data_IF_181324480360
#
_entry.id   IF_181324480360
#
_cell.length_a   1.000
_cell.length_b   1.000
_cell.length_c   1.000
_cell.angle_alpha   90.00
_cell.angle_beta   90.00
_cell.angle_gamma   90.00
#
_symmetry.space_group_name_H-M   'P 1'
#
loop_
_entity.id
_entity.type
_entity.pdbx_description
1 polymer ?
#
# COMPACT_ATOMS: atom_id res chain seq x y z
N UNK A 1 9.31 -24.13 -27.96
CA UNK A 1 8.99 -22.48 -28.19
C UNK A 1 8.46 -22.05 -27.12
N UNK A 2 8.62 -20.41 -26.72
CA UNK A 2 8.63 -19.89 -25.80
C UNK A 2 7.07 -19.05 -26.56
N UNK A 3 6.21 -19.45 -25.76
CA UNK A 3 5.27 -18.48 -26.03
C UNK A 3 5.28 -16.66 -25.75
N UNK A 4 4.01 -15.95 -26.53
CA UNK A 4 4.33 -14.80 -26.46
C UNK A 4 3.80 -14.18 -25.45
N UNK A 5 4.00 -13.91 -23.88
CA UNK A 5 3.06 -13.58 -22.48
C UNK A 5 2.67 -12.64 -22.71
N UNK A 6 1.19 -12.24 -22.31
CA UNK A 6 0.62 -10.92 -21.97
C UNK A 6 0.41 -10.72 -20.17
N UNK A 7 0.47 -9.99 -19.62
CA UNK A 7 -0.40 -9.53 -17.94
C UNK A 7 -1.25 -8.18 -18.44
N UNK A 8 -2.37 -8.63 -18.24
CA UNK A 8 -3.74 -7.91 -18.32
C UNK A 8 -4.00 -7.41 -17.17
N UNK A 9 -3.96 -6.06 -17.14
CA UNK A 9 -4.40 -5.53 -15.71
C UNK A 9 -5.59 -4.38 -16.11
N UNK A 10 -6.85 -4.80 -15.33
CA UNK A 10 -7.83 -4.31 -15.15
C UNK A 10 -7.49 -2.41 -14.23
N UNK A 11 -7.55 -1.52 -14.82
CA UNK A 11 -7.07 -0.34 -14.38
C UNK A 11 -8.23 0.30 -12.93
N UNK A 12 -8.19 0.58 -11.51
CA UNK A 12 -9.30 0.93 -11.17
C UNK A 12 -8.65 2.11 -10.36
N UNK A 13 -9.10 2.64 -8.72
CA UNK A 13 -8.96 3.49 -7.81
C UNK A 13 -7.48 2.87 -7.07
N UNK A 14 -7.98 1.42 -6.69
CA UNK A 14 -6.86 0.66 -5.94
C UNK A 14 -5.86 -0.01 -7.07
N UNK A 15 -4.55 0.77 -6.48
CA UNK A 15 -3.09 -0.05 -7.74
C UNK A 15 -2.61 -1.08 -6.95
N UNK A 16 -3.20 -1.24 -5.65
CA UNK A 16 -2.33 -2.24 -5.19
C UNK A 16 -2.46 -3.85 -5.80
N UNK A 17 -3.27 -3.85 -6.16
CA UNK A 17 -3.95 -5.42 -6.65
C UNK A 17 -3.29 -5.80 -7.93
N UNK A 18 -3.30 -4.73 -8.72
CA UNK A 18 -2.09 -5.06 -9.96
C UNK A 18 -0.98 -4.59 -10.16
N UNK A 19 0.07 -3.86 -9.03
CA UNK A 19 1.34 -3.67 -8.64
C UNK A 19 1.67 -5.60 -7.95
N UNK A 20 1.09 -5.99 -6.90
CA UNK A 20 0.86 -7.33 -6.46
C UNK A 20 1.02 -8.30 -7.43
N UNK A 21 0.00 -8.17 -8.72
CA UNK A 21 0.20 -9.25 -9.41
C UNK A 21 1.21 -9.28 -10.53
N UNK A 22 1.58 -7.98 -11.03
CA UNK A 22 2.73 -7.96 -12.08
C UNK A 22 3.95 -8.25 -11.73
N UNK A 23 3.74 -8.19 -10.43
CA UNK A 23 5.15 -8.71 -9.43
C UNK A 23 5.04 -9.99 -9.47
N UNK A 24 4.23 -10.47 -9.20
CA UNK A 24 4.34 -12.38 -9.05
C UNK A 24 4.66 -12.70 -10.23
N UNK A 25 3.44 -12.48 -11.35
CA UNK A 25 3.71 -13.12 -12.81
C UNK A 25 4.87 -12.72 -12.92
N UNK A 26 5.66 -11.44 -13.25
CA UNK A 26 6.79 -11.56 -13.43
C UNK A 26 8.01 -12.21 -12.79
N UNK A 27 7.82 -12.19 -11.53
CA UNK A 27 8.46 -13.44 -10.81
C UNK A 27 8.86 -14.43 -11.29
N UNK A 28 7.70 -14.76 -11.20
CA UNK A 28 7.11 -16.33 -11.77
C UNK A 28 7.48 -17.13 -13.33
N UNK A 29 7.84 -15.78 -14.49
CA UNK A 29 8.21 -15.93 -15.42
C UNK A 29 8.88 -15.24 -16.36
N UNK A 30 9.97 -14.16 -15.59
CA UNK A 30 10.54 -13.36 -15.95
C UNK A 30 10.29 -11.80 -16.59
N UNK A 31 11.24 -11.23 -17.08
CA UNK A 31 10.97 -10.02 -17.30
C UNK A 31 10.66 -9.97 -18.71
N UNK A 32 10.18 -10.71 -19.87
CA UNK A 32 9.84 -11.13 -20.89
C UNK A 32 8.42 -10.40 -21.55
N UNK A 33 7.20 -10.70 -20.31
CA UNK A 33 5.95 -10.54 -20.12
C UNK A 33 5.23 -8.46 -20.78
N UNK A 34 5.02 -9.01 -21.43
CA UNK A 34 4.35 -7.53 -22.34
C UNK A 34 2.77 -7.22 -21.02
N UNK A 35 2.97 -5.79 -21.02
CA UNK A 35 1.90 -5.86 -19.72
C UNK A 35 0.55 -4.75 -20.96
N UNK A 36 -0.40 -5.10 -20.33
CA UNK A 36 -1.21 -4.19 -21.24
C UNK A 36 -2.54 -3.76 -20.06
N UNK A 37 -2.59 -2.57 -19.67
CA UNK A 37 -3.46 -1.79 -19.29
C UNK A 37 -4.76 -2.17 -19.68
N UNK A 38 -5.86 -2.19 -18.98
CA UNK A 38 -7.61 -1.45 -19.47
C UNK A 38 -8.02 -0.22 -18.57
N UNK A 39 -8.12 0.88 -19.22
CA UNK A 39 -7.79 1.78 -18.22
C UNK A 39 -9.09 2.98 -18.68
N UNK A 40 -8.94 3.83 -17.91
CA UNK A 40 -10.24 4.89 -18.66
C UNK A 40 -9.41 6.30 -18.33
N UNK A 41 -10.03 7.25 -19.14
CA UNK A 41 -10.07 8.67 -19.09
C UNK A 41 -9.72 9.24 -17.28
N UNK A 42 -10.47 8.66 -16.56
CA UNK A 42 -10.50 9.37 -14.82
C UNK A 42 -9.58 8.56 -14.50
N UNK A 43 -9.00 6.97 -14.55
CA UNK A 43 -7.87 6.80 -14.17
C UNK A 43 -6.20 7.17 -14.36
N UNK A 44 -6.53 7.26 -15.48
CA UNK A 44 -5.79 7.97 -16.46
C UNK A 44 -5.13 9.75 -15.79
N UNK A 45 -5.99 10.44 -16.04
CA UNK A 45 -6.11 11.87 -15.05
C UNK A 45 -5.38 11.62 -13.39
N UNK A 46 -5.85 10.29 -12.56
CA UNK A 46 -5.15 10.01 -11.49
C UNK A 46 -4.28 9.39 -11.43
N UNK A 47 -3.34 8.89 -13.10
CA UNK A 47 -2.22 8.46 -13.10
C UNK A 47 -2.01 7.15 -12.48
N UNK A 48 -2.82 6.54 -12.15
CA UNK A 48 -3.02 4.90 -11.63
C UNK A 48 -1.64 4.31 -12.13
N UNK A 49 -2.06 4.13 -13.36
CA UNK A 49 -1.21 3.61 -14.43
C UNK A 49 -0.03 3.82 -14.22
N UNK A 50 0.59 5.36 -14.18
CA UNK A 50 2.04 5.40 -14.27
C UNK A 50 2.45 5.39 -13.21
N UNK A 51 1.80 5.18 -11.82
CA UNK A 51 2.59 5.00 -10.64
C UNK A 51 2.75 3.16 -10.32
N UNK A 52 1.86 2.54 -11.23
CA UNK A 52 1.52 0.95 -11.26
C UNK A 52 3.43 0.56 -12.19
N UNK A 53 3.23 1.52 -13.60
CA UNK A 53 4.37 1.27 -14.28
C UNK A 53 5.97 2.08 -13.59
N UNK A 54 5.81 2.78 -13.03
CA UNK A 54 7.20 3.02 -11.73
C UNK A 54 7.54 2.22 -10.32
N UNK A 55 6.41 1.24 -10.00
CA UNK A 55 6.46 0.53 -8.80
C UNK A 55 7.10 -0.77 -9.49
N UNK A 56 6.50 -0.97 -10.14
CA UNK A 56 6.92 -2.34 -10.84
C UNK A 56 7.98 -2.40 -12.05
N UNK A 57 8.90 -1.45 -12.58
CA UNK A 57 9.65 -0.69 -13.17
C UNK A 57 9.28 -1.46 -14.60
N UNK A 58 8.35 -1.68 -15.06
CA UNK A 58 7.71 -1.87 -16.54
C UNK A 58 8.54 -1.54 -17.45
N UNK A 59 9.00 0.20 -17.80
CA UNK A 59 9.34 0.89 -18.62
C UNK A 59 11.06 1.19 -18.17
N UNK A 60 12.17 -0.01 -17.33
CA UNK A 60 13.51 0.51 -17.00
C UNK A 60 14.09 -0.22 -18.17
N UNK A 61 13.47 -0.96 -19.72
CA UNK A 61 14.24 -1.68 -20.69
C UNK A 61 14.51 -0.85 -21.62
N UNK A 62 15.39 -0.96 -23.00
CA UNK A 62 15.59 -0.41 -24.06
C UNK A 62 14.31 -0.75 -25.03
N UNK A 63 13.22 -1.16 -24.39
CA UNK A 63 12.00 -1.33 -25.50
C UNK A 63 10.85 -0.94 -24.62
N UNK A 64 9.86 -0.36 -25.11
CA UNK A 64 8.43 -0.07 -24.37
C UNK A 64 7.24 -1.31 -24.30
N UNK A 65 7.72 -2.41 -22.86
CA UNK A 65 7.06 -3.39 -22.68
C UNK A 65 5.61 -2.92 -22.39
N UNK A 66 4.58 -2.47 -22.60
CA UNK A 66 3.32 -2.06 -22.82
C UNK A 66 2.73 -1.61 -23.33
N UNK A 67 1.07 -1.72 -23.26
CA UNK A 67 0.24 -0.70 -24.16
C UNK A 67 -1.00 -0.39 -23.21
N UNK A 68 -1.74 0.88 -23.31
CA UNK A 68 -3.00 0.94 -23.07
C UNK A 68 -4.23 0.94 -23.56
N UNK A 69 -5.19 0.42 -23.19
CA UNK A 69 -6.40 0.06 -23.86
C UNK A 69 -6.82 1.00 -23.36
N UNK A 70 -7.33 1.99 -23.66
CA UNK A 70 -8.61 3.03 -23.72
C UNK A 70 -9.74 2.84 -23.73
N UNK A 71 -10.79 2.65 -22.66
CA UNK A 71 -12.38 2.53 -22.79
C UNK A 71 -13.27 3.14 -21.86
N UNK A 72 -14.40 3.19 -22.16
CA UNK A 72 -15.76 3.61 -21.41
C UNK A 72 -15.95 3.00 -20.26
N UNK A 73 -15.99 2.85 -18.95
CA UNK A 73 -16.47 2.16 -18.50
C UNK A 73 -18.11 1.35 -18.05
N UNK A 74 -18.64 2.67 -18.59
CA UNK A 74 -20.11 1.83 -18.61
C UNK A 74 -20.24 1.69 -20.34
N UNK A 75 -19.35 1.79 -21.29
CA UNK A 75 -20.02 1.55 -22.47
C UNK A 75 -19.54 -0.08 -23.36
N UNK A 76 -20.15 -1.05 -22.74
CA UNK A 76 -19.60 -2.78 -23.10
C UNK A 76 -19.39 -2.84 -24.66
N UNK A 77 -20.31 -2.02 -25.79
CA UNK A 77 -19.86 -2.13 -27.00
C UNK A 77 -18.83 -1.24 -27.35
N UNK A 78 -17.85 -0.63 -26.51
CA UNK A 78 -16.94 0.06 -26.69
C UNK A 78 -15.35 -0.43 -26.32
N UNK A 79 -15.71 -1.82 -25.10
CA UNK A 79 -14.91 -2.22 -24.25
C UNK A 79 -14.81 -3.55 -25.33
N UNK A 80 -15.83 -3.77 -26.08
CA UNK A 80 -15.80 -5.04 -26.75
C UNK A 80 -14.98 -5.13 -28.28
N UNK A 81 -14.99 -3.53 -28.55
CA UNK A 81 -14.05 -2.88 -30.11
C UNK A 81 -12.96 -2.50 -29.53
N UNK A 82 -12.41 -2.08 -28.83
CA UNK A 82 -10.97 -1.93 -28.50
C UNK A 82 -10.30 -3.17 -28.03
N UNK A 83 -11.14 -4.31 -27.22
CA UNK A 83 -10.42 -5.64 -26.92
C UNK A 83 -10.32 -6.29 -28.53
N UNK A 84 -11.18 -6.23 -29.15
CA UNK A 84 -11.32 -7.23 -30.56
C UNK A 84 -10.23 -6.63 -31.53
N UNK A 85 -10.06 -5.03 -31.22
CA UNK A 85 -9.00 -4.39 -32.27
C UNK A 85 -7.62 -4.85 -31.73
N UNK A 86 -7.44 -4.67 -30.36
CA UNK A 86 -6.35 -5.46 -29.63
C UNK A 86 -5.58 -7.08 -30.18
N UNK A 87 -6.81 -7.61 -29.92
CA UNK A 87 -6.53 -9.01 -30.07
C UNK A 87 -6.45 -9.84 -31.68
N UNK A 88 -6.69 -8.29 -32.41
CA UNK A 88 -6.51 -8.55 -34.27
C UNK A 88 -4.71 -7.80 -34.19
N UNK A 89 -4.57 -7.38 -33.46
CA UNK A 89 -3.08 -6.74 -34.01
C UNK A 89 -2.23 -7.78 -32.82
N UNK A 90 -2.31 -7.92 -31.53
CA UNK A 90 -1.42 -8.77 -30.39
C UNK A 90 -0.79 -9.94 -31.31
N UNK A 91 0.18 -10.42 -30.75
CA UNK A 91 1.03 -11.69 -30.99
C UNK A 91 1.16 -12.55 -30.01
N UNK A 92 0.19 -12.23 -28.49
CA UNK A 92 0.36 -12.93 -27.49
C UNK A 92 -0.37 -13.72 -27.52
N UNK A 93 0.10 -15.13 -26.98
CA UNK A 93 -0.55 -16.42 -27.48
C UNK A 93 -1.13 -17.02 -25.29
N UNK A 94 -0.52 -16.16 -24.51
CA UNK A 94 -0.83 -16.70 -23.38
C UNK A 94 -0.99 -15.42 -22.56
N UNK A 95 -2.35 -15.40 -22.28
CA UNK A 95 -2.95 -13.97 -21.04
C UNK A 95 -3.08 -14.44 -19.80
N UNK A 96 -1.80 -13.55 -18.63
CA UNK A 96 -2.67 -13.45 -17.11
C UNK A 96 -3.68 -12.35 -16.82
N UNK A 97 -4.65 -13.05 -16.60
CA UNK A 97 -6.12 -11.67 -16.78
C UNK A 97 -6.17 -11.59 -15.01
N UNK A 98 -5.72 -10.27 -14.83
CA UNK A 98 -5.98 -9.56 -13.51
C UNK A 98 -7.43 -9.44 -13.36
N UNK A 99 -8.75 -9.65 -12.88
CA UNK A 99 -10.13 -9.16 -12.76
C UNK A 99 -10.07 -8.30 -11.39
N UNK A 100 -9.06 -7.88 -10.50
CA UNK A 100 -9.44 -7.79 -9.61
C UNK A 100 -9.77 -6.21 -9.57
N UNK A 101 -9.62 -5.42 -10.49
CA UNK A 101 -9.46 -4.06 -10.96
C UNK A 101 -11.47 -3.93 -11.32
N UNK A 102 -11.29 -2.40 -12.24
CA UNK A 102 -12.47 -2.04 -12.90
C UNK A 102 -13.65 -1.93 -11.81
N UNK A 103 -14.74 -1.07 -13.12
CA UNK A 103 -15.81 -1.78 -12.43
C UNK A 103 -16.31 -3.16 -12.79
N UNK A 104 -17.52 -3.69 -12.12
CA UNK A 104 -18.23 -4.81 -12.10
C UNK A 104 -18.54 -4.89 -13.72
N UNK A 105 -19.00 -3.88 -14.72
CA UNK A 105 -19.60 -4.03 -15.91
C UNK A 105 -18.53 -4.17 -16.40
N UNK A 106 -17.52 -3.08 -16.52
CA UNK A 106 -15.82 -3.70 -17.05
C UNK A 106 -15.47 -4.91 -17.11
N UNK A 107 -15.39 -5.28 -15.84
CA UNK A 107 -14.43 -6.47 -15.35
C UNK A 107 -15.62 -8.16 -16.41
N UNK A 108 -17.09 -8.14 -16.00
CA UNK A 108 -17.88 -8.64 -16.70
C UNK A 108 -17.55 -8.83 -18.45
N UNK A 109 -17.45 -7.88 -18.82
CA UNK A 109 -17.11 -7.69 -20.34
C UNK A 109 -16.12 -8.11 -20.88
N UNK A 110 -14.98 -7.75 -19.79
CA UNK A 110 -13.56 -8.25 -20.77
C UNK A 110 -13.31 -9.53 -20.75
N UNK A 111 -14.26 -9.95 -19.10
CA UNK A 111 -14.01 -11.62 -18.99
C UNK A 111 -14.56 -12.40 -20.29
N UNK A 112 -15.85 -11.79 -20.51
CA UNK A 112 -16.60 -12.68 -21.53
C UNK A 112 -15.77 -12.06 -23.25
N UNK A 113 -15.15 -11.30 -23.18
CA UNK A 113 -14.41 -11.42 -24.40
C UNK A 113 -13.11 -12.05 -24.61
N UNK A 114 -12.63 -12.61 -23.45
CA UNK A 114 -11.44 -13.57 -23.39
C UNK A 114 -11.87 -14.50 -23.31
N UNK A 115 -13.08 -15.33 -22.98
CA UNK A 115 -13.59 -16.57 -23.32
C UNK A 115 -13.89 -16.93 -24.59
N UNK A 116 -14.19 -15.71 -25.36
CA UNK A 116 -14.84 -15.13 -26.95
C UNK A 116 -13.45 -15.81 -27.54
N UNK A 117 -12.28 -15.21 -27.19
CA UNK A 117 -11.04 -15.56 -27.69
C UNK A 117 -10.75 -16.64 -27.86
N UNK A 118 -10.77 -17.39 -26.56
CA UNK A 118 -10.46 -18.71 -26.43
C UNK A 118 -11.41 -19.82 -27.36
N UNK A 119 -12.45 -19.07 -27.32
CA UNK A 119 -12.77 -20.31 -28.36
C UNK A 119 -12.30 -20.09 -29.86
N UNK A 120 -12.32 -18.70 -30.41
CA UNK A 120 -11.98 -18.45 -31.34
C UNK A 120 -10.64 -18.59 -32.28
N UNK A 121 -9.58 -18.71 -31.29
CA UNK A 121 -8.42 -19.43 -31.01
C UNK A 121 -7.96 -20.30 -30.11
N UNK A 122 -7.97 -21.60 -30.12
CA UNK A 122 -7.36 -22.86 -29.43
C UNK A 122 -6.30 -22.66 -29.24
N UNK A 123 -5.23 -21.84 -29.94
CA UNK A 123 -3.60 -21.70 -29.51
C UNK A 123 -3.80 -20.76 -28.39
N UNK A 124 -4.17 -19.99 -28.00
CA UNK A 124 -4.65 -19.03 -27.17
C UNK A 124 -4.71 -19.49 -25.87
N UNK A 125 -3.81 -19.26 -24.42
CA UNK A 125 -4.37 -20.07 -23.17
C UNK A 125 -4.21 -18.42 -22.82
N UNK A 126 -5.62 -18.32 -21.67
CA UNK A 126 -5.88 -17.75 -20.81
C UNK A 126 -6.06 -17.77 -18.92
N UNK A 127 -5.17 -17.52 -18.21
CA UNK A 127 -5.05 -17.87 -16.98
C UNK A 127 -6.44 -16.07 -16.26
N UNK A 128 -7.57 -16.81 -15.76
CA UNK A 128 -8.06 -16.03 -15.02
C UNK A 128 -7.60 -15.54 -13.76
N UNK A 129 -7.80 -14.50 -13.36
CA UNK A 129 -7.05 -14.59 -11.83
C UNK A 129 -7.38 -13.16 -11.20
N UNK A 130 -7.89 -13.74 -9.39
CA UNK A 130 -8.81 -12.51 -9.08
C UNK A 130 -8.07 -12.68 -7.54
N UNK A 131 -7.57 -11.05 -6.79
CA UNK A 131 -6.78 -10.89 -5.73
C UNK A 131 -7.57 -10.60 -4.64
N UNK A 132 -8.26 -11.05 -4.05
CA UNK A 132 -9.71 -11.22 -2.75
C UNK A 132 -8.47 -10.38 -2.11
N UNK A 133 -9.54 -8.76 -1.79
CA UNK A 133 -9.17 -7.98 -0.96
C UNK A 133 -8.85 -8.98 0.64
N UNK A 134 -7.70 -8.32 0.89
CA UNK A 134 -7.14 -8.50 2.81
C UNK A 134 -6.64 -10.39 2.56
N UNK A 135 -6.69 -10.98 1.93
CA UNK A 135 -6.28 -12.32 2.04
C UNK A 135 -4.64 -12.77 1.27
N UNK A 136 -3.95 -12.08 0.63
CA UNK A 136 -2.64 -12.13 0.19
C UNK A 136 -2.56 -13.50 -0.47
N UNK A 137 -3.71 -13.91 -1.40
CA UNK A 137 -3.74 -15.24 -2.84
C UNK A 137 -4.24 -14.49 -3.58
N UNK A 138 -3.55 -15.29 -4.63
CA UNK A 138 -4.23 -15.20 -6.11
C UNK A 138 -4.87 -16.63 -6.37
N UNK A 139 -6.39 -16.17 -6.40
CA UNK A 139 -7.29 -17.47 -7.04
C UNK A 139 -7.39 -17.20 -8.30
N UNK A 140 -7.04 -18.71 -9.34
CA UNK A 140 -7.50 -18.80 -10.42
C UNK A 140 -8.53 -19.44 -10.79
N UNK A 141 -9.57 -18.91 -11.71
CA UNK A 141 -11.16 -19.51 -11.40
C UNK A 141 -11.15 -20.42 -12.59
N UNK A 142 -10.58 -20.92 -13.71
CA UNK A 142 -10.20 -22.28 -14.65
C UNK A 142 -10.02 -23.12 -14.00
N UNK A 143 -8.80 -23.08 -13.60
CA UNK A 143 -8.55 -24.29 -12.42
C UNK A 143 -8.86 -24.49 -10.88
N UNK A 144 -9.69 -23.31 -10.37
CA UNK A 144 -10.24 -23.50 -9.13
C UNK A 144 -9.06 -23.67 -8.14
N UNK A 145 -8.12 -23.04 -8.37
CA UNK A 145 -6.96 -23.04 -7.07
C UNK A 145 -6.83 -21.84 -6.41
N UNK A 146 -6.05 -21.77 -5.31
CA UNK A 146 -5.70 -20.78 -4.70
C UNK A 146 -4.52 -20.92 -4.19
N UNK A 147 -3.38 -19.65 -4.60
CA UNK A 147 -2.10 -19.91 -3.99
C UNK A 147 -1.67 -18.44 -3.50
N UNK A 148 -0.61 -18.47 -2.55
CA UNK A 148 -0.47 -17.70 -1.74
C UNK A 148 0.71 -16.69 -2.54
N UNK A 149 0.32 -15.27 -2.61
CA UNK A 149 1.23 -14.33 -2.61
C UNK A 149 2.65 -14.45 -2.35
N UNK A 150 3.96 -14.80 -2.77
CA UNK A 150 5.49 -15.14 -3.02
C UNK A 150 5.69 -13.28 -2.85
N UNK A 151 5.29 -12.41 -3.50
CA UNK A 151 5.45 -10.96 -3.43
C UNK A 151 5.05 -9.86 -2.35
N UNK A 152 5.96 -9.28 -1.91
CA UNK A 152 5.69 -8.24 -0.66
C UNK A 152 5.65 -6.94 -1.44
N UNK A 153 4.97 -6.17 -1.01
CA UNK A 153 5.17 -4.89 -1.45
C UNK A 153 5.64 -3.76 0.13
N UNK A 154 6.34 -2.82 -0.18
CA UNK A 154 7.61 -2.07 0.75
C UNK A 154 6.28 -0.96 1.15
N UNK A 155 6.24 -0.61 2.50
CA UNK A 155 5.74 0.72 3.02
C UNK A 155 6.16 2.18 1.86
N UNK A 156 6.85 2.22 0.80
CA UNK A 156 7.40 2.78 0.53
C UNK A 156 6.67 3.17 -0.82
N UNK A 157 6.41 1.62 -1.30
CA UNK A 157 5.84 1.26 -2.56
C UNK A 157 4.24 1.50 -2.45
N UNK A 158 3.82 0.96 -1.54
CA UNK A 158 2.48 1.08 -0.82
C UNK A 158 1.98 2.17 -1.18
N UNK A 159 2.54 3.66 -0.54
CA UNK A 159 2.29 5.09 -0.43
C UNK A 159 2.73 5.57 -2.45
N UNK A 160 3.20 5.53 -2.66
CA UNK A 160 3.95 5.49 -4.00
C UNK A 160 2.63 5.53 -4.86
N UNK A 161 2.31 4.37 -4.80
CA UNK A 161 1.01 3.83 -5.70
C UNK A 161 -0.26 4.37 -5.30
N UNK A 162 -0.84 5.32 -4.09
CA UNK A 162 -1.56 6.46 -3.73
C UNK A 162 -1.05 7.47 -4.05
N UNK A 163 -0.23 7.85 -4.53
CA UNK A 163 0.83 9.47 -4.96
C UNK A 163 1.33 9.97 -4.14
N UNK A 164 1.67 9.41 -2.79
CA UNK A 164 2.36 9.67 -1.75
C UNK A 164 3.99 9.84 -1.75
N UNK A 165 4.92 10.79 -1.61
CA UNK A 165 6.10 10.27 -1.91
C UNK A 165 6.37 10.42 -0.24
N UNK A 166 7.48 9.31 0.39
CA UNK A 166 8.03 8.74 1.32
C UNK A 166 9.67 9.30 1.78
N UNK A 167 10.16 9.87 2.84
CA UNK A 167 11.07 10.23 3.15
C UNK A 167 11.32 9.30 4.27
N UNK A 168 12.72 8.90 4.82
CA UNK A 168 12.60 8.34 5.33
C UNK A 168 13.61 9.16 6.43
N UNK A 169 13.50 9.82 8.02
CA UNK A 169 14.20 10.38 8.62
C UNK A 169 15.53 9.41 8.94
N UNK A 170 16.88 10.01 8.96
CA UNK A 170 18.02 9.15 9.18
C UNK A 170 17.69 7.72 10.50
N UNK A 171 18.05 7.00 9.99
CA UNK A 171 17.97 5.82 11.42
C UNK A 171 18.68 5.90 12.45
N UNK A 172 18.22 6.75 13.30
CA UNK A 172 18.63 6.98 15.10
C UNK A 172 18.37 5.61 15.63
N UNK A 173 19.77 5.07 16.47
CA UNK A 173 19.60 4.27 17.31
C UNK A 173 18.81 4.05 17.98
N UNK A 174 17.97 2.74 18.15
CA UNK A 174 17.08 2.55 19.32
C UNK A 174 16.79 1.59 20.37
N UNK A 175 16.84 2.19 21.19
CA UNK A 175 16.89 1.55 22.31
C UNK A 175 16.34 -0.34 22.39
N UNK A 176 16.76 -0.88 23.03
CA UNK A 176 16.61 -2.20 22.94
C UNK A 176 15.37 -2.07 23.58
N UNK A 177 14.20 -3.55 23.31
CA UNK A 177 13.07 -3.62 23.36
C UNK A 177 12.87 -4.27 24.83
N UNK A 178 13.72 -4.30 25.64
CA UNK A 178 13.43 -4.96 26.84
C UNK A 178 13.58 -3.37 27.58
N UNK A 179 14.24 -2.41 27.33
CA UNK A 179 14.58 -1.22 27.84
C UNK A 179 13.24 -0.42 27.57
N UNK A 180 12.61 -0.41 26.24
CA UNK A 180 10.91 0.12 25.74
C UNK A 180 10.24 -0.33 26.57
N UNK A 181 10.47 -1.82 27.18
CA UNK A 181 9.51 -2.28 27.77
C UNK A 181 9.58 -2.18 29.23
N UNK A 182 10.75 -1.49 29.68
CA UNK A 182 10.27 -1.32 31.28
C UNK A 182 9.80 0.31 31.24
N UNK A 183 10.15 0.97 30.29
CA UNK A 183 9.27 2.34 29.84
C UNK A 183 8.26 2.19 29.81
N UNK A 184 7.87 1.48 29.62
CA UNK A 184 6.36 1.36 29.30
C UNK A 184 5.17 1.07 30.54
N UNK A 185 6.17 0.03 31.50
CA UNK A 185 5.52 -0.54 32.36
C UNK A 185 5.71 0.37 33.49
N UNK A 186 7.18 1.38 33.66
CA UNK A 186 6.60 2.32 34.23
C UNK A 186 5.80 3.60 34.14
N UNK A 187 5.86 3.58 32.82
CA UNK A 187 4.32 4.83 32.75
C UNK A 187 3.02 4.43 32.63
N UNK A 188 2.48 3.22 32.22
CA UNK A 188 1.56 2.90 33.13
C UNK A 188 1.39 3.01 34.40
N UNK A 189 2.63 2.47 35.36
CA UNK A 189 2.25 3.02 36.50
C UNK A 189 2.15 4.18 37.20
N UNK A 190 2.84 4.99 36.48
CA UNK A 190 2.39 6.59 36.83
C UNK A 190 0.82 6.73 36.21
N UNK A 191 0.62 6.74 34.96
CA UNK A 191 -0.75 6.70 34.87
C UNK A 191 -1.62 6.20 35.76
N UNK A 192 -2.09 5.06 36.19
CA UNK A 192 -2.65 4.41 37.15
C UNK A 192 -2.33 4.93 38.61
N UNK A 193 -1.29 6.24 39.25
CA UNK A 193 -1.61 6.71 39.95
C UNK A 193 -0.52 5.79 41.32
N UNK A 194 -0.23 4.95 40.71
CA UNK A 194 0.91 3.59 41.47
C UNK A 194 2.18 3.85 41.74
N UNK A 195 2.68 4.97 40.74
CA UNK A 195 4.17 5.42 40.72
C UNK A 195 4.31 6.42 42.15
N UNK A 196 5.17 5.84 43.27
CA UNK A 196 5.07 6.07 44.69
C UNK A 196 6.46 7.32 44.75
N UNK A 197 7.48 7.44 43.73
CA UNK A 197 8.28 7.94 43.31
C UNK A 197 8.54 9.31 42.33
N UNK A 198 8.92 10.33 42.67
CA UNK A 198 9.08 11.53 41.90
C UNK A 198 9.65 10.87 40.29
N UNK A 199 9.43 11.40 39.45
CA UNK A 199 9.80 11.19 38.21
C UNK A 199 11.14 11.61 38.11
N UNK A 200 12.15 11.23 37.53
CA UNK A 200 13.47 12.15 37.34
C UNK A 200 13.45 13.07 35.97
N UNK A 201 14.26 14.35 36.49
CA UNK A 201 13.56 14.85 35.22
C UNK A 201 14.55 14.65 33.53
N UNK A 202 15.17 13.42 34.05
CA UNK A 202 16.27 12.71 32.57
C UNK A 202 14.50 11.62 32.46
N UNK A 203 14.13 11.18 32.70
CA UNK A 203 12.59 10.39 32.55
C UNK A 203 11.95 11.20 31.83
N UNK A 204 11.61 12.24 32.52
CA UNK A 204 10.40 13.48 32.05
C UNK A 204 10.66 13.81 30.57
N UNK A 205 12.41 14.39 30.38
CA UNK A 205 12.66 14.64 29.29
C UNK A 205 12.52 13.15 28.26
N UNK A 206 12.46 12.03 28.81
CA UNK A 206 11.99 10.56 27.70
C UNK A 206 10.58 10.71 27.40
N UNK A 207 9.97 10.66 28.28
CA UNK A 207 8.30 10.92 28.55
C UNK A 207 7.92 12.56 27.26
N UNK A 208 8.65 13.31 27.70
CA UNK A 208 8.13 14.51 26.78
C UNK A 208 8.12 14.70 25.56
N UNK A 209 9.54 13.66 24.99
CA UNK A 209 9.46 13.23 24.05
C UNK A 209 8.54 12.29 22.32
N UNK A 210 8.53 11.39 23.22
CA UNK A 210 7.10 10.68 22.86
C UNK A 210 8.10 9.77 22.07
N UNK A 211 9.05 9.83 21.67
CA UNK A 211 9.99 8.91 20.93
C UNK A 211 10.06 7.26 21.08
N UNK A 212 10.50 7.37 22.52
CA UNK A 212 10.58 6.07 23.59
C UNK A 212 9.00 4.64 23.15
N UNK A 213 7.99 5.55 22.83
CA UNK A 213 7.03 5.22 22.68
C UNK A 213 6.55 4.74 21.52
N UNK A 214 7.12 5.40 20.73
CA UNK A 214 7.02 5.06 19.07
C UNK A 214 8.34 4.02 18.65
N UNK A 215 8.87 4.17 19.40
CA UNK A 215 10.25 3.11 19.49
C UNK A 215 9.86 1.41 19.73
N UNK A 216 9.46 2.12 20.97
CA UNK A 216 8.22 0.26 21.61
C UNK A 216 7.39 -0.35 20.53
N UNK A 217 6.57 0.57 20.43
CA UNK A 217 5.32 0.33 19.59
C UNK A 217 6.08 -0.32 18.43
N UNK A 218 6.85 -0.06 17.61
CA UNK A 218 7.93 -0.19 16.33
C UNK A 218 8.37 -1.65 16.83
N UNK A 219 8.71 -1.89 17.86
CA UNK A 219 9.76 -2.82 17.95
C UNK A 219 8.43 -4.03 18.41
N UNK A 220 7.04 -3.70 18.76
CA UNK A 220 6.48 -4.63 19.57
C UNK A 220 5.77 -5.12 17.87
N UNK A 221 5.36 -4.18 17.51
CA UNK A 221 4.43 -4.69 16.20
C UNK A 221 5.15 -5.81 15.05
N UNK A 222 7.04 -5.29 14.84
CA UNK A 222 7.49 -6.11 14.23
C UNK A 222 8.16 -7.40 15.06
N UNK A 223 8.39 -7.44 16.13
CA UNK A 223 7.94 -8.72 16.80
C UNK A 223 6.85 -9.65 16.82
N UNK A 224 5.96 -9.11 17.07
CA UNK A 224 4.24 -9.62 17.30
C UNK A 224 3.84 -10.15 15.81
N UNK A 225 4.04 -9.64 15.01
CA UNK A 225 3.58 -9.73 13.51
C UNK A 225 4.69 -10.66 12.59
N UNK A 226 5.78 -10.95 13.54
CA UNK A 226 7.26 -11.14 12.90
C UNK A 226 7.10 -10.76 10.98
N UNK A 227 7.18 -9.48 10.98
CA UNK A 227 7.22 -8.57 9.94
C UNK A 227 8.72 -8.11 9.44
N UNK A 228 8.74 -7.82 8.60
CA UNK A 228 9.97 -6.98 8.21
C UNK A 228 10.44 -5.77 7.77
N UNK A 229 11.24 -5.29 7.87
CA UNK A 229 11.60 -3.60 8.17
C UNK A 229 11.58 -3.41 6.61
N UNK A 230 11.15 -3.84 5.79
CA UNK A 230 10.12 -3.58 4.50
C UNK A 230 9.01 -3.18 4.63
N UNK A 231 8.30 -4.02 5.43
CA UNK A 231 6.76 -4.51 5.78
C UNK A 231 6.19 -3.11 6.80
N UNK A 232 7.07 -3.04 7.70
CA UNK A 232 6.94 -2.12 8.74
C UNK A 232 7.87 -0.79 9.12
N UNK A 233 7.81 0.10 9.29
CA UNK A 233 8.23 1.77 9.29
C UNK A 233 7.74 2.61 10.86
N UNK A 234 8.55 3.43 10.53
CA UNK A 234 8.57 4.38 11.25
C UNK A 234 9.48 5.96 10.87
N UNK A 235 8.92 7.19 11.76
CA UNK A 235 9.43 7.88 11.12
C UNK A 235 9.59 8.64 9.84
N UNK A 236 8.91 7.73 8.65
CA UNK A 236 8.54 8.42 7.22
C UNK A 236 7.76 10.16 7.74
N UNK A 237 8.08 10.81 6.70
CA UNK A 237 7.68 11.85 6.01
C UNK A 237 6.74 11.58 5.00
N UNK A 238 5.33 11.56 4.94
CA UNK A 238 4.81 11.87 3.54
C UNK A 238 4.11 12.79 2.91
N UNK A 239 4.43 12.96 2.19
CA UNK A 239 4.51 14.19 1.32
C UNK A 239 3.18 13.88 -0.14
N UNK A 240 2.21 14.45 -0.28
CA UNK A 240 1.38 14.17 -0.92
C UNK A 240 2.00 14.57 -2.86
N UNK A 241 2.33 13.92 -3.59
CA UNK A 241 2.66 14.27 -4.82
C UNK A 241 2.13 14.90 -5.88
N UNK A 242 2.52 16.56 -6.07
CA UNK A 242 0.89 17.50 -6.80
C UNK A 242 0.31 16.64 -7.58
N UNK A 243 -1.14 17.03 -6.62
CA UNK A 243 -2.34 17.18 -7.48
C UNK A 243 -2.90 18.52 -7.53
N UNK A 244 -3.25 19.21 -8.27
CA UNK A 244 -3.92 20.57 -8.67
C UNK A 244 -4.11 21.04 -7.42
N UNK A 245 -4.13 22.24 -6.54
CA UNK A 245 -4.08 22.64 -5.69
C UNK A 245 -5.80 22.65 -5.22
N UNK A 246 -6.54 22.18 -5.91
CA UNK A 246 -7.95 21.72 -6.05
C UNK A 246 -8.30 20.84 -5.32
N UNK A 247 -7.21 19.84 -5.52
CA UNK A 247 -7.38 18.30 -4.85
C UNK A 247 -6.78 18.37 -3.22
N UNK A 248 -5.92 19.78 -2.97
CA UNK A 248 -5.38 19.34 -1.36
C UNK A 248 -5.97 19.31 -0.45
N UNK A 249 -7.27 19.80 -0.31
CA UNK A 249 -8.42 19.59 0.81
C UNK A 249 -9.14 18.23 0.31
N UNK A 250 -9.03 17.17 0.02
CA UNK A 250 -10.02 16.09 -0.29
C UNK A 250 -9.24 14.70 0.37
N UNK A 251 -10.16 14.56 1.75
CA UNK A 251 -10.04 12.99 2.27
C UNK A 251 -8.57 12.43 2.15
N UNK A 252 -7.61 12.03 2.46
CA UNK A 252 -6.75 11.02 2.89
C UNK A 252 -7.56 9.31 2.24
N UNK A 253 -7.39 9.13 1.30
CA UNK A 253 -7.84 7.84 0.23
C UNK A 253 -9.11 7.08 1.03
N UNK A 254 -10.11 6.35 0.53
CA UNK A 254 -11.10 5.77 0.73
C UNK A 254 -10.83 4.19 1.32
N UNK A 255 -9.45 4.32 1.40
CA UNK A 255 -8.54 2.88 2.27
C UNK A 255 -8.54 3.44 3.74
N UNK A 256 -9.42 2.58 3.92
CA UNK A 256 -9.58 2.24 5.39
C UNK A 256 -8.41 2.23 6.40
N UNK A 257 -6.80 1.83 5.78
CA UNK A 257 -5.85 1.69 6.35
C UNK A 257 -5.24 2.81 6.89
N UNK A 258 -5.15 3.22 5.86
CA UNK A 258 -4.73 4.91 5.97
C UNK A 258 -5.65 5.42 6.49
N UNK A 259 -6.97 5.47 6.85
CA UNK A 259 -7.78 6.40 7.86
C UNK A 259 -7.66 5.96 9.51
N UNK A 260 -7.25 4.31 9.69
CA UNK A 260 -6.62 3.95 10.97
C UNK A 260 -5.71 4.43 11.15
N UNK A 261 -4.12 4.31 10.37
CA UNK A 261 -3.15 4.97 10.38
C UNK A 261 -2.90 6.41 11.22
N UNK A 262 -4.30 7.17 10.78
CA UNK A 262 -4.56 8.65 11.13
C UNK A 262 -5.21 8.69 12.78
N UNK A 263 -5.90 7.35 12.72
CA UNK A 263 -6.35 7.43 14.05
C UNK A 263 -5.60 7.31 15.13
N UNK A 264 -4.95 6.47 14.82
CA UNK A 264 -3.44 6.31 15.53
C UNK A 264 -2.99 7.27 15.84
N UNK A 265 -2.39 7.08 15.22
CA UNK A 265 -1.48 9.09 15.04
C UNK A 265 -2.40 10.05 15.92
N UNK A 266 -3.65 10.28 15.90
CA UNK A 266 -4.20 11.75 16.52
C UNK A 266 -4.76 10.56 18.08
N UNK A 267 -4.58 9.17 18.45
CA UNK A 267 -4.65 8.62 19.36
C UNK A 267 -3.72 8.44 20.47
N UNK A 268 -2.24 8.68 19.97
CA UNK A 268 -1.48 8.64 20.48
C UNK A 268 -0.77 10.33 21.04
N UNK A 269 -1.20 11.46 19.86
CA UNK A 269 -0.83 12.47 20.10
C UNK A 269 -2.15 12.93 21.46
N UNK A 270 -3.28 12.45 21.33
CA UNK A 270 -3.71 12.41 22.63
C UNK A 270 -3.21 12.31 23.90
N UNK A 271 -2.78 11.13 23.66
CA UNK A 271 -2.24 10.60 25.10
C UNK A 271 -0.59 11.03 25.69
N UNK A 272 0.23 11.78 24.99
CA UNK A 272 1.01 12.46 24.93
C UNK A 272 0.52 13.77 25.81
N UNK A 273 -0.85 14.42 25.33
CA UNK A 273 -1.27 15.33 25.74
C UNK A 273 -1.71 15.32 27.19
N UNK A 274 -2.33 14.18 27.35
CA UNK A 274 -2.95 13.96 28.76
C UNK A 274 -1.94 13.29 29.72
N UNK A 275 -0.54 13.18 29.06
CA UNK A 275 0.00 12.69 30.17
C UNK A 275 0.79 14.16 30.78
N UNK A 276 1.28 14.92 29.69
CA UNK A 276 1.60 16.09 29.87
C UNK A 276 1.05 17.17 31.18
N UNK A 277 -0.32 17.02 30.65
CA UNK A 277 -1.27 17.82 31.37
C UNK A 277 -1.32 17.01 33.12
N UNK A 278 -1.62 15.60 33.59
CA UNK A 278 -1.33 15.33 34.24
C UNK A 278 0.22 15.70 35.14
N UNK A 279 1.25 15.26 34.42
CA UNK A 279 2.42 15.59 34.94
C UNK A 279 2.71 17.00 35.67
N UNK A 280 2.37 17.97 34.60
CA UNK A 280 2.28 18.87 35.43
C UNK A 280 1.39 19.44 36.75
N UNK A 281 0.57 18.93 36.80
CA UNK A 281 -0.61 19.08 38.03
C UNK A 281 0.37 18.98 39.38
N UNK A 282 1.30 18.33 39.39
CA UNK A 282 2.30 17.83 40.45
C UNK A 282 3.77 18.69 40.92
N UNK A 283 3.67 19.37 39.75
CA UNK A 283 5.10 20.84 40.45
C UNK A 283 4.79 22.03 39.59
N UNK A 284 4.62 23.20 39.94
CA UNK A 284 4.68 24.58 39.81
C UNK A 284 6.25 24.99 39.30
N UNK A 285 5.93 25.64 37.76
CA UNK A 285 6.83 26.08 37.08
C UNK A 285 8.09 25.92 36.88
N UNK A 286 8.02 25.50 35.14
CA UNK A 286 8.65 26.67 34.57
C UNK A 286 8.35 26.78 32.79
N UNK A 287 7.95 28.29 32.42
CA UNK A 287 7.48 28.37 31.66
C UNK A 287 8.43 28.52 30.19
N UNK A 288 8.14 27.75 29.46
CA UNK A 288 9.08 27.76 27.83
C UNK A 288 8.90 26.47 26.94
N UNK A 289 7.68 26.20 26.65
CA UNK A 289 7.72 24.61 25.68
C UNK A 289 6.43 24.65 24.88
N UNK A 290 6.24 25.33 24.11
CA UNK A 290 5.18 25.33 22.52
C UNK A 290 6.33 25.62 21.80
N UNK A 291 6.60 23.90 21.18
CA UNK A 291 7.00 24.01 20.24
C UNK A 291 7.70 22.47 19.28
N UNK A 292 7.43 21.90 19.77
CA UNK A 292 7.83 19.80 20.23
C UNK A 292 6.25 19.38 19.43
N UNK A 293 5.92 19.87 18.62
CA UNK A 293 4.83 18.73 18.14
C UNK A 293 5.37 17.33 16.80
N UNK A 294 5.26 16.39 17.50
CA UNK A 294 6.25 14.75 17.05
C UNK A 294 5.08 14.08 16.38
N UNK A 295 5.28 13.96 15.03
CA UNK A 295 4.66 12.95 13.82
C UNK A 295 4.64 11.81 13.87
N UNK A 296 3.47 10.83 14.54
CA UNK A 296 3.61 9.49 14.77
C UNK A 296 3.32 8.61 13.40
N UNK A 297 3.85 7.80 12.66
CA UNK A 297 3.23 6.69 11.57
C UNK A 297 3.94 5.59 12.02
N UNK A 298 2.78 5.01 12.91
CA UNK A 298 3.72 3.30 12.59
C UNK A 298 2.27 2.88 12.04
N UNK A 299 3.02 2.61 10.51
CA UNK A 299 1.75 1.56 9.61
C UNK A 299 2.50 -0.04 9.32
N UNK A 300 1.18 -1.06 9.64
CA UNK A 300 1.28 -2.64 9.61
C UNK A 300 0.75 -2.41 8.08
N UNK A 301 1.46 -2.95 7.13
CA UNK A 301 1.29 -3.52 5.97
C UNK A 301 0.89 -5.03 6.26
N UNK A 302 -0.28 -6.10 6.34
CA UNK A 302 -0.25 -7.17 6.06
C UNK A 302 -0.94 -7.93 7.69
N UNK A 303 -2.22 -6.95 7.78
CA UNK A 303 -3.41 -7.69 8.59
C UNK A 303 -4.40 -6.24 8.37
N UNK A 304 -4.85 -6.78 7.48
CA UNK A 304 -6.19 -6.74 6.93
C UNK A 304 -6.04 -7.95 5.72
#
# INVERSE_FOLDING_TARGET
MQRNRGIVCIISEQAIPNILYIKEILSELGDDCFVVFITTREMERLKIKDRIIKICNIDSGEHKRYESLMVEYDDVNTIRRTLKEFFNSTNIEEFYLNLTGGTKLMTLSIYEEFLLLERERPNVIVHYDYLPANKNIIYSFKENKRRELKVRISIREYFEAYGYAVTSRAKEETLKFKVLQELLDRYIKILLGRHRFPISPMDEKIYENGKWFEDYLYEFLKRSLKRSDIEIGRNFLITKVNLSRKDARGKISNDKRLQWAQNLRDEAHRSAITFHKKTKLKYPKSNNFSRYVLVIWILIFGIV
#
